data_IF_538402042424
#
_entry.id   IF_538402042424
#
_cell.length_a   1.000
_cell.length_b   1.000
_cell.length_c   1.000
_cell.angle_alpha   90.00
_cell.angle_beta   90.00
_cell.angle_gamma   90.00
#
_symmetry.space_group_name_H-M   'P 1'
#
loop_
_entity.id
_entity.type
_entity.pdbx_description
1 polymer ?
#
# COMPACT_ATOMS: atom_id res chain seq x y z
N UNK A 1 7.99 5.63 23.62
CA UNK A 1 8.51 7.00 23.47
C UNK A 1 8.25 8.03 21.69
N UNK A 2 8.82 6.93 20.75
CA UNK A 2 8.83 7.48 19.48
C UNK A 2 7.51 7.41 18.69
N UNK A 3 7.04 6.53 19.09
CA UNK A 3 5.33 5.82 18.71
C UNK A 3 4.27 7.11 19.16
N UNK A 4 4.37 7.36 20.73
CA UNK A 4 3.78 8.44 21.14
C UNK A 4 3.95 10.23 20.37
N UNK A 5 4.77 10.47 20.27
CA UNK A 5 5.58 12.12 19.53
C UNK A 5 5.11 11.29 17.50
N UNK A 6 5.00 10.22 17.05
CA UNK A 6 4.64 10.04 15.59
C UNK A 6 3.12 10.54 15.74
N UNK A 7 2.31 9.75 17.05
CA UNK A 7 0.90 9.70 17.14
C UNK A 7 0.57 10.94 17.32
N UNK A 8 1.06 12.03 17.71
CA UNK A 8 1.08 13.04 17.73
C UNK A 8 0.99 14.07 16.59
N UNK A 9 2.10 13.76 15.95
CA UNK A 9 2.87 14.60 15.12
C UNK A 9 1.56 13.96 13.84
N UNK A 10 0.93 13.12 13.66
CA UNK A 10 -0.40 12.57 12.68
C UNK A 10 -1.45 13.37 13.02
N UNK A 11 -1.83 13.27 14.03
CA UNK A 11 -2.75 14.19 15.08
C UNK A 11 -2.72 15.67 14.72
N UNK A 12 -1.73 16.46 15.31
CA UNK A 12 -1.39 17.68 14.42
C UNK A 12 -1.70 18.04 13.31
N UNK A 13 -1.16 16.93 12.09
CA UNK A 13 -0.80 17.30 10.79
C UNK A 13 -2.50 17.46 10.41
N UNK A 14 -3.41 16.18 10.65
CA UNK A 14 -4.73 16.49 10.98
C UNK A 14 -5.60 17.55 11.35
N UNK A 15 -5.21 18.40 12.16
CA UNK A 15 -5.64 19.26 12.98
C UNK A 15 -5.12 20.73 12.10
N UNK A 16 -4.07 20.83 11.41
CA UNK A 16 -3.51 21.52 10.36
C UNK A 16 -4.48 22.13 9.02
N UNK A 17 -5.37 21.14 8.74
CA UNK A 17 -6.09 20.72 7.71
C UNK A 17 -7.62 21.36 7.80
N UNK A 18 -7.72 21.56 9.17
CA UNK A 18 -9.43 22.17 8.98
C UNK A 18 -9.61 23.38 8.35
N UNK A 19 -8.51 24.23 8.03
CA UNK A 19 -8.66 25.29 6.97
C UNK A 19 -8.65 24.69 5.15
N UNK A 20 -10.42 25.67 4.70
CA UNK A 20 -11.24 25.92 4.29
C UNK A 20 -10.45 24.67 3.10
N UNK A 21 -11.38 23.50 3.18
CA UNK A 21 -12.55 22.39 2.03
C UNK A 21 -13.27 23.51 1.61
N UNK A 22 -12.96 24.19 0.25
CA UNK A 22 -14.63 24.17 -0.55
C UNK A 22 -15.17 23.02 -0.68
N UNK A 23 -16.35 23.07 -0.40
CA UNK A 23 -17.01 21.38 -0.12
C UNK A 23 -17.25 21.51 -1.84
N UNK A 24 -16.91 20.57 -2.57
CA UNK A 24 -17.28 20.36 -3.69
C UNK A 24 -18.54 19.63 -3.39
N UNK A 25 -19.97 19.96 -3.32
CA UNK A 25 -20.63 19.43 -3.52
C UNK A 25 -21.13 18.39 -4.97
N UNK A 26 -20.73 17.51 -4.84
CA UNK A 26 -20.63 16.24 -5.65
C UNK A 26 -21.73 15.29 -4.75
N UNK A 27 -22.81 15.53 -4.92
CA UNK A 27 -24.24 15.27 -4.27
C UNK A 27 -24.03 14.05 -6.11
N UNK A 28 -23.46 13.27 -6.15
CA UNK A 28 -23.39 12.17 -7.37
C UNK A 28 -24.26 11.35 -6.74
N UNK A 29 -25.28 11.69 -7.52
CA UNK A 29 -26.57 10.41 -7.64
C UNK A 29 -25.95 9.16 -7.61
N UNK A 30 -25.88 8.16 -6.45
CA UNK A 30 -24.88 6.86 -6.68
C UNK A 30 -25.36 5.58 -7.20
N UNK A 31 -25.23 5.63 -8.40
CA UNK A 31 -25.75 4.86 -9.77
C UNK A 31 -25.64 3.77 -9.16
N UNK A 32 -26.83 3.48 -9.04
CA UNK A 32 -26.82 1.65 -8.32
C UNK A 32 -26.33 0.74 -9.76
N UNK A 33 -25.97 -0.29 -9.07
CA UNK A 33 -25.16 -1.57 -9.90
C UNK A 33 -23.33 -1.42 -9.64
N UNK A 34 -22.97 -2.12 -10.92
CA UNK A 34 -21.58 -2.21 -10.81
C UNK A 34 -21.09 -1.17 -11.52
N UNK A 35 -19.91 -0.46 -11.05
CA UNK A 35 -19.08 0.69 -11.61
C UNK A 35 -17.51 -0.05 -11.32
N UNK A 36 -16.99 0.55 -12.17
CA UNK A 36 -15.70 0.36 -12.48
C UNK A 36 -14.93 1.58 -12.85
N UNK A 37 -13.50 1.67 -12.34
CA UNK A 37 -12.46 2.79 -12.81
C UNK A 37 -11.18 2.17 -12.83
N UNK A 38 -10.18 2.59 -13.10
CA UNK A 38 -8.82 1.89 -13.08
C UNK A 38 -8.14 2.86 -13.80
N UNK A 39 -6.66 2.78 -13.68
CA UNK A 39 -5.43 3.46 -14.23
C UNK A 39 -4.22 2.73 -14.42
N UNK A 40 -3.88 2.60 -15.03
CA UNK A 40 -2.26 2.12 -15.89
C UNK A 40 -1.27 3.76 -15.74
N UNK A 41 -0.20 3.64 -14.53
CA UNK A 41 1.00 4.64 -14.41
C UNK A 41 1.72 3.90 -15.18
N UNK A 42 3.07 5.06 -15.47
CA UNK A 42 4.00 4.29 -16.06
C UNK A 42 5.23 5.57 -15.39
N UNK A 43 5.75 5.38 -14.55
CA UNK A 43 6.64 6.11 -13.68
C UNK A 43 7.84 5.69 -14.38
N UNK A 44 8.83 6.86 -14.61
CA UNK A 44 10.32 6.88 -14.82
C UNK A 44 10.93 7.60 -14.26
N UNK A 45 12.53 7.77 -13.77
CA UNK A 45 13.52 8.26 -12.69
C UNK A 45 14.52 7.83 -13.40
N UNK A 46 15.30 9.15 -14.38
CA UNK A 46 16.72 9.13 -14.70
C UNK A 46 18.11 10.07 -13.90
N UNK A 47 18.71 9.69 -13.74
CA UNK A 47 20.11 10.53 -13.37
C UNK A 47 21.42 9.94 -14.48
N UNK A 48 21.91 11.28 -15.06
CA UNK A 48 22.67 10.68 -16.24
C UNK A 48 23.92 12.09 -16.20
N UNK A 49 25.18 11.23 -16.32
CA UNK A 49 26.47 12.07 -16.07
C UNK A 49 27.23 11.66 -17.18
N UNK A 50 27.94 13.23 -17.63
CA UNK A 50 28.93 12.86 -19.09
C UNK A 50 29.64 13.52 -18.26
N UNK A 51 31.36 13.27 -18.11
CA UNK A 51 32.58 14.19 -17.91
C UNK A 51 32.11 14.63 -16.42
N UNK A 52 31.77 14.58 -15.66
CA UNK A 52 31.35 15.18 -14.39
C UNK A 52 31.98 14.73 -13.52
N UNK A 53 33.36 16.21 -12.88
CA UNK A 53 34.40 15.61 -11.90
C UNK A 53 33.99 15.13 -10.63
N UNK A 54 32.77 15.97 -10.24
CA UNK A 54 32.28 16.04 -8.91
C UNK A 54 31.79 14.64 -8.12
N UNK A 55 31.90 13.44 -9.78
CA UNK A 55 31.48 11.94 -8.92
C UNK A 55 30.05 12.12 -9.22
N UNK A 56 29.41 10.77 -9.14
CA UNK A 56 27.94 10.36 -9.52
C UNK A 56 28.22 8.83 -10.14
N UNK A 57 26.73 8.51 -10.06
CA UNK A 57 26.22 7.23 -10.98
C UNK A 57 25.23 7.30 -11.53
N UNK A 58 25.03 7.35 -12.91
CA UNK A 58 24.59 6.91 -13.82
C UNK A 58 22.82 5.96 -13.34
N UNK A 59 21.88 6.35 -13.34
CA UNK A 59 21.24 5.36 -12.60
C UNK A 59 19.48 5.74 -13.67
N UNK A 60 18.95 4.65 -13.78
CA UNK A 60 17.45 4.61 -14.31
C UNK A 60 16.53 3.54 -13.71
N UNK A 61 15.22 3.66 -13.55
CA UNK A 61 14.15 3.94 -12.54
C UNK A 61 13.25 3.52 -13.55
N UNK A 62 12.34 2.21 -13.68
CA UNK A 62 10.98 2.65 -14.01
C UNK A 62 10.59 1.53 -13.37
N UNK A 63 8.64 2.02 -12.80
CA UNK A 63 7.78 1.46 -12.62
C UNK A 63 6.38 1.35 -12.90
N UNK A 64 6.07 0.64 -13.47
CA UNK A 64 4.88 0.24 -13.70
C UNK A 64 3.76 -0.31 -12.99
N UNK A 65 2.42 0.58 -12.47
CA UNK A 65 1.53 0.25 -11.72
C UNK A 65 -0.09 -0.19 -12.38
N UNK A 66 -0.78 -0.60 -12.15
CA UNK A 66 -2.33 -0.79 -12.69
C UNK A 66 -3.20 -0.49 -11.16
N UNK A 67 -3.59 0.62 -11.21
CA UNK A 67 -4.75 0.31 -10.26
C UNK A 67 -6.31 0.06 -10.67
N UNK A 68 -7.09 -0.59 -10.16
CA UNK A 68 -8.42 -1.10 -10.48
C UNK A 68 -9.81 -1.19 -9.61
N UNK A 69 -10.41 -0.38 -9.51
CA UNK A 69 -11.36 -0.27 -8.85
C UNK A 69 -12.96 -0.85 -9.31
N UNK A 70 -13.51 -2.02 -8.30
CA UNK A 70 -14.73 -2.16 -8.88
C UNK A 70 -15.86 -2.46 -7.64
N UNK A 71 -16.80 -1.70 -7.90
CA UNK A 71 -17.60 -1.14 -7.03
C UNK A 71 -19.02 -1.16 -7.32
N UNK A 72 -20.08 -1.93 -6.29
CA UNK A 72 -21.22 -1.91 -6.47
C UNK A 72 -22.04 -1.24 -5.27
N UNK A 73 -23.15 -1.36 -5.75
CA UNK A 73 -24.27 -0.02 -4.67
C UNK A 73 -25.91 -0.32 -5.71
N UNK A 74 -26.53 -1.24 -4.40
CA UNK A 74 -27.80 -1.46 -4.67
C UNK A 74 -28.46 -1.89 -3.22
N UNK A 75 -29.77 -1.49 -3.21
CA UNK A 75 -30.64 -1.57 -1.95
C UNK A 75 -29.85 -1.56 -0.65
N UNK A 76 -29.17 -0.36 -0.58
CA UNK A 76 -27.72 -0.01 1.03
C UNK A 76 -27.12 -1.24 0.93
N UNK A 77 -26.79 -1.98 0.03
CA UNK A 77 -25.61 -2.75 0.15
C UNK A 77 -24.68 -2.16 -0.76
N UNK A 78 -23.12 -2.36 -0.19
CA UNK A 78 -22.18 -1.52 -1.29
C UNK A 78 -21.06 -2.51 -0.95
N UNK A 79 -20.09 -2.46 -2.12
CA UNK A 79 -19.42 -3.64 -2.24
C UNK A 79 -18.03 -2.68 -3.17
N UNK A 80 -17.10 -2.39 -2.45
CA UNK A 80 -15.86 -1.38 -2.77
C UNK A 80 -14.83 -2.58 -2.40
N UNK A 81 -14.13 -2.50 -3.92
CA UNK A 81 -12.81 -3.47 -4.60
C UNK A 81 -12.05 -2.53 -4.98
N UNK A 82 -10.71 -2.02 -4.40
CA UNK A 82 -9.26 -2.21 -4.93
C UNK A 82 -8.33 -3.12 -5.61
N UNK A 83 -8.30 -3.22 -6.40
CA UNK A 83 -6.88 -3.65 -7.02
C UNK A 83 -5.47 -3.38 -7.33
N UNK A 84 -4.55 -3.49 -6.54
CA UNK A 84 -3.58 -2.75 -7.22
C UNK A 84 -2.71 -4.02 -7.33
N UNK A 85 -1.53 -3.34 -8.84
CA UNK A 85 -0.66 -4.26 -9.61
C UNK A 85 0.41 -3.53 -9.58
N UNK A 86 1.71 -3.34 -8.69
CA UNK A 86 2.68 -2.28 -9.30
C UNK A 86 4.41 -3.39 -9.20
N UNK A 87 5.24 -2.82 -10.13
CA UNK A 87 6.25 -3.62 -10.23
C UNK A 87 7.15 -2.14 -10.71
N UNK A 88 8.50 -2.69 -10.23
CA UNK A 88 9.74 -1.13 -10.19
C UNK A 88 11.04 -2.05 -10.10
N UNK A 89 11.83 -1.58 -11.36
CA UNK A 89 13.46 -1.85 -11.29
C UNK A 89 13.98 -0.10 -11.28
N UNK A 90 15.43 -0.65 -10.82
CA UNK A 90 16.45 0.60 -10.71
C UNK A 90 17.44 -0.27 -11.06
N UNK A 91 18.58 0.35 -12.20
CA UNK A 91 19.82 -0.07 -12.97
C UNK A 91 21.02 0.97 -12.83
N UNK A 92 21.64 1.18 -12.32
CA UNK A 92 22.81 1.71 -11.93
C UNK A 92 24.21 1.44 -12.99
N UNK A 93 24.79 2.39 -13.37
CA UNK A 93 25.65 2.00 -13.87
C UNK A 93 26.82 0.58 -13.73
N UNK A 94 27.24 0.94 -11.91
CA UNK A 94 27.98 0.36 -11.35
C UNK A 94 27.42 -1.08 -10.72
N UNK A 95 26.03 -1.59 -11.22
CA UNK A 95 25.29 -2.42 -10.51
C UNK A 95 25.53 -3.68 -11.61
N UNK A 96 25.59 -4.56 -11.39
CA UNK A 96 25.74 -5.88 -12.09
C UNK A 96 24.27 -6.16 -12.18
N UNK A 97 23.33 -6.19 -11.34
CA UNK A 97 21.87 -6.39 -10.94
C UNK A 97 21.22 -5.65 -11.46
N UNK A 98 19.98 -5.19 -12.28
CA UNK A 98 18.91 -4.71 -11.62
C UNK A 98 18.10 -5.20 -10.31
N UNK A 99 17.61 -3.82 -9.63
CA UNK A 99 17.39 -4.12 -8.49
C UNK A 99 15.90 -3.62 -8.17
N UNK A 100 15.13 -4.34 -7.92
CA UNK A 100 13.72 -4.22 -7.51
C UNK A 100 13.37 -3.32 -6.65
N UNK A 101 12.91 -2.00 -7.03
CA UNK A 101 12.44 -0.64 -6.20
C UNK A 101 10.70 -0.98 -5.84
N UNK A 102 10.40 -1.17 -6.35
CA UNK A 102 8.37 -2.25 -6.44
C UNK A 102 8.21 -3.04 -6.39
N UNK A 103 7.08 -3.67 -5.82
CA UNK A 103 7.02 -5.25 -5.99
C UNK A 103 5.48 -5.31 -5.20
N UNK A 104 4.17 -5.60 -5.77
CA UNK A 104 3.06 -5.25 -4.83
C UNK A 104 1.68 -5.73 -5.88
N UNK A 105 1.43 -6.84 -5.30
CA UNK A 105 -0.24 -7.12 -5.61
C UNK A 105 -0.99 -6.96 -4.21
N UNK A 106 -1.94 -6.47 -4.24
CA UNK A 106 -2.62 -5.72 -3.46
C UNK A 106 -4.35 -5.56 -3.78
N UNK A 107 -5.20 -6.66 -3.26
CA UNK A 107 -6.74 -6.39 -3.24
C UNK A 107 -7.03 -6.13 -1.87
N UNK A 108 -7.91 -5.20 -1.89
CA UNK A 108 -8.59 -4.41 -1.14
C UNK A 108 -9.82 -4.68 -1.15
N UNK A 109 -10.99 -5.29 -0.59
CA UNK A 109 -12.68 -5.18 -0.75
C UNK A 109 -13.16 -5.28 0.39
N UNK A 110 -14.39 -4.40 0.44
CA UNK A 110 -14.86 -4.11 1.38
C UNK A 110 -16.80 -4.31 1.17
N UNK A 111 -17.12 -4.91 2.00
CA UNK A 111 -18.58 -5.14 1.75
C UNK A 111 -19.57 -4.58 2.63
N UNK A 112 -20.67 -3.76 2.55
CA UNK A 112 -21.16 -3.48 3.74
C UNK A 112 -22.67 -3.40 3.42
N UNK A 113 -23.72 -3.25 4.21
CA UNK A 113 -24.98 -3.50 4.65
C UNK A 113 -25.33 -2.26 5.42
N UNK A 114 -25.81 -1.39 5.32
CA UNK A 114 -26.26 0.50 5.41
C UNK A 114 -27.14 -0.08 6.56
N UNK A 115 -27.23 0.60 7.68
CA UNK A 115 -27.93 0.17 8.89
C UNK A 115 -28.47 1.77 9.36
N UNK A 116 -27.89 2.74 9.08
CA UNK A 116 -27.92 4.13 9.43
C UNK A 116 -27.15 5.17 8.35
N UNK A 117 -27.18 6.12 8.34
CA UNK A 117 -26.62 7.39 7.49
C UNK A 117 -25.36 7.11 7.27
N UNK A 118 -24.38 7.13 6.60
CA UNK A 118 -23.06 7.09 6.44
C UNK A 118 -22.43 5.59 6.98
N UNK A 119 -23.20 5.10 7.92
CA UNK A 119 -22.65 3.54 9.38
C UNK A 119 -23.47 2.38 8.00
N UNK A 120 -22.64 1.48 8.03
CA UNK A 120 -22.89 0.21 7.44
C UNK A 120 -22.59 -1.09 8.51
N UNK A 121 -22.83 -2.46 8.64
CA UNK A 121 -22.20 -3.77 8.92
C UNK A 121 -21.00 -3.73 7.77
N UNK A 122 -20.00 -4.18 8.21
CA UNK A 122 -18.61 -4.21 6.89
C UNK A 122 -18.19 -5.53 7.27
N UNK A 123 -17.92 -6.20 6.26
CA UNK A 123 -17.23 -7.53 6.42
C UNK A 123 -16.25 -6.93 5.35
N UNK A 124 -14.56 -7.56 5.51
CA UNK A 124 -13.68 -7.00 4.50
C UNK A 124 -12.52 -8.08 4.52
N UNK A 125 -11.86 -8.14 3.11
CA UNK A 125 -11.05 -8.52 2.94
C UNK A 125 -10.03 -7.87 2.44
N UNK A 126 -8.31 -8.39 2.85
CA UNK A 126 -7.57 -7.59 2.35
C UNK A 126 -6.55 -8.83 2.30
N UNK A 127 -5.38 -8.51 1.05
CA UNK A 127 -4.78 -9.49 0.54
C UNK A 127 -3.32 -8.85 -0.33
N UNK A 128 -2.33 -9.11 0.44
CA UNK A 128 -1.13 -8.95 -0.21
C UNK A 128 -0.21 -9.78 -0.13
N UNK A 129 0.35 -9.82 -1.62
CA UNK A 129 2.09 -10.18 -1.48
C UNK A 129 2.93 -9.45 -2.69
N UNK A 130 3.32 -10.28 -3.43
CA UNK A 130 4.79 -9.40 -4.06
C UNK A 130 4.60 -10.58 -5.58
N UNK A 131 5.26 -10.10 -7.08
CA UNK A 131 5.48 -11.19 -8.14
C UNK A 131 6.69 -11.57 -8.17
N UNK A 132 7.58 -10.72 -7.62
CA UNK A 132 8.88 -11.28 -8.23
C UNK A 132 9.72 -11.05 -7.05
N UNK A 133 11.08 -12.29 -7.07
CA UNK A 133 11.87 -12.53 -6.29
C UNK A 133 12.61 -11.10 -5.67
N UNK A 134 12.89 -11.11 -4.52
CA UNK A 134 13.51 -10.16 -3.55
C UNK A 134 15.03 -10.34 -3.07
N UNK A 135 15.85 -9.57 -3.53
CA UNK A 135 17.12 -9.91 -2.87
C UNK A 135 17.82 -8.77 -1.69
N UNK A 136 18.58 -9.43 -1.02
CA UNK A 136 19.48 -8.44 -0.19
C UNK A 136 20.97 -8.78 -1.51
N UNK A 137 21.74 -7.27 -1.82
CA UNK A 137 22.49 -7.21 -2.24
C UNK A 137 24.17 -6.98 -1.75
N UNK A 138 24.96 -7.45 -1.36
CA UNK A 138 26.14 -7.59 -0.80
C UNK A 138 27.62 -7.58 -1.49
N UNK A 139 28.59 -6.88 -1.10
CA UNK A 139 29.91 -7.34 -2.10
C UNK A 139 30.65 -8.19 -1.67
N UNK A 140 31.48 -9.04 -2.13
CA UNK A 140 31.96 -10.51 -1.78
C UNK A 140 33.41 -9.34 -1.21
N UNK A 141 34.60 -10.51 -1.16
CA UNK A 141 35.80 -9.56 -0.91
C UNK A 141 36.73 -9.47 -1.49
N UNK A 142 36.05 -10.29 -3.06
CA UNK A 142 37.07 -10.02 -4.32
C UNK A 142 36.39 -8.65 -5.31
N UNK A 143 35.57 -8.01 -4.49
CA UNK A 143 34.82 -6.54 -4.88
C UNK A 143 33.85 -6.91 -6.10
N UNK A 144 33.16 -8.22 -6.27
CA UNK A 144 32.04 -8.48 -7.26
C UNK A 144 30.81 -8.53 -6.10
N UNK A 145 29.49 -7.75 -6.55
CA UNK A 145 28.39 -7.53 -5.91
C UNK A 145 27.91 -9.16 -6.08
N UNK A 146 27.07 -9.78 -5.27
CA UNK A 146 26.24 -11.12 -5.10
C UNK A 146 25.12 -10.58 -4.49
N UNK A 147 24.16 -11.65 -4.62
CA UNK A 147 22.69 -11.47 -4.14
C UNK A 147 22.28 -12.79 -3.35
N UNK A 148 21.28 -12.32 -2.45
CA UNK A 148 20.83 -13.93 -1.56
C UNK A 148 19.41 -13.35 -1.53
N UNK A 149 18.21 -14.39 -2.02
CA UNK A 149 16.96 -14.37 -2.06
C UNK A 149 16.36 -14.31 -0.97
N UNK A 150 15.71 -13.13 -0.56
CA UNK A 150 14.78 -12.71 0.69
C UNK A 150 13.52 -12.77 0.45
N UNK A 151 13.00 -12.73 -0.12
CA UNK A 151 11.41 -12.96 -0.80
C UNK A 151 11.37 -13.52 -1.92
N UNK A 152 9.54 -14.02 -2.45
CA UNK A 152 8.98 -13.85 -3.14
C UNK A 152 7.72 -14.31 -3.14
N UNK A 153 6.82 -14.82 -4.41
CA UNK A 153 5.54 -14.67 -4.89
C UNK A 153 5.45 -15.89 -3.69
N UNK A 154 4.29 -15.02 -2.78
CA UNK A 154 3.58 -15.50 -2.05
C UNK A 154 4.78 -16.03 -0.28
N UNK A 155 5.73 -15.57 -0.77
CA UNK A 155 6.97 -15.19 0.72
C UNK A 155 7.36 -14.19 0.44
N UNK A 156 6.86 -12.77 1.82
CA UNK A 156 5.28 -13.54 2.39
C UNK A 156 3.92 -13.08 1.54
N UNK A 157 2.84 -13.59 2.14
CA UNK A 157 2.11 -13.17 1.52
C UNK A 157 0.94 -13.08 2.69
N UNK A 158 -0.13 -11.79 3.04
CA UNK A 158 -1.33 -11.78 3.65
C UNK A 158 -2.53 -11.84 3.66
N UNK A 159 -3.50 -12.36 4.26
CA UNK A 159 -4.62 -12.33 4.12
C UNK A 159 -5.58 -12.03 5.33
N UNK A 160 -6.09 -10.98 5.70
CA UNK A 160 -7.06 -10.79 6.72
C UNK A 160 -8.36 -10.37 5.94
N UNK A 161 -9.31 -11.14 6.88
CA UNK A 161 -10.67 -11.45 6.99
C UNK A 161 -10.82 -10.67 8.15
N UNK A 162 -11.93 -9.70 8.18
CA UNK A 162 -12.64 -9.11 9.60
C UNK A 162 -14.22 -8.73 9.60
N UNK A 163 -14.40 -8.44 10.32
CA UNK A 163 -16.06 -8.25 10.69
C UNK A 163 -16.22 -6.87 11.07
N UNK A 164 -16.91 -5.50 11.06
CA UNK A 164 -16.89 -4.82 11.67
C UNK A 164 -18.03 -3.28 11.43
N UNK A 165 -17.58 -2.47 11.29
CA UNK A 165 -17.94 -0.86 11.12
C UNK A 165 -17.51 -0.01 10.22
N UNK A 166 -18.12 0.04 9.11
CA UNK A 166 -17.54 0.82 8.31
C UNK A 166 -18.74 2.22 8.25
N UNK A 167 -17.94 3.71 8.38
CA UNK A 167 -18.19 4.77 7.98
C UNK A 167 -17.67 5.39 6.71
N UNK A 168 -18.68 5.56 5.89
CA UNK A 168 -18.15 6.30 4.52
C UNK A 168 -19.27 7.59 4.46
N UNK A 169 -18.76 8.49 4.46
CA UNK A 169 -19.26 10.31 4.13
C UNK A 169 -19.00 9.94 2.94
N UNK A 170 -18.18 9.62 2.01
CA UNK A 170 -17.91 9.73 0.41
C UNK A 170 -17.14 8.72 0.20
N UNK A 171 -17.00 8.62 -1.38
CA UNK A 171 -15.81 8.11 -1.61
C UNK A 171 -14.24 8.37 -1.53
N UNK A 172 -14.35 10.25 -1.27
CA UNK A 172 -13.33 10.42 -0.75
C UNK A 172 -12.52 10.30 0.75
N UNK A 173 -13.93 10.18 2.17
CA UNK A 173 -13.08 10.01 3.17
C UNK A 173 -14.34 8.82 4.15
N UNK A 174 -13.51 7.74 4.32
CA UNK A 174 -14.26 6.64 5.13
C UNK A 174 -13.15 5.93 5.96
N UNK A 175 -13.55 5.28 6.87
CA UNK A 175 -13.12 4.38 8.22
C UNK A 175 -13.93 3.58 8.48
N UNK A 176 -13.05 2.39 8.51
CA UNK A 176 -13.43 1.08 8.62
C UNK A 176 -12.95 0.01 10.03
N UNK A 177 -13.24 0.19 10.61
CA UNK A 177 -12.81 -0.67 12.28
C UNK A 177 -13.51 -1.91 12.56
N UNK A 178 -12.69 -2.94 12.44
CA UNK A 178 -13.25 -4.63 12.39
C UNK A 178 -12.75 -4.64 13.54
N UNK A 179 -13.25 -5.10 14.69
CA UNK A 179 -12.48 -5.79 15.95
C UNK A 179 -12.49 -7.09 15.95
N UNK A 180 -12.63 -7.66 15.01
CA UNK A 180 -12.55 -8.93 15.22
C UNK A 180 -12.05 -9.57 13.30
N UNK A 181 -10.65 -9.74 13.57
CA UNK A 181 -10.07 -9.72 12.22
C UNK A 181 -9.11 -10.82 12.24
N UNK A 182 -9.03 -11.91 11.69
CA UNK A 182 -8.22 -13.22 11.25
C UNK A 182 -7.20 -12.42 9.87
N UNK A 183 -5.92 -12.67 10.62
CA UNK A 183 -4.88 -12.64 10.05
C UNK A 183 -4.33 -14.15 9.89
N UNK A 184 -3.90 -14.05 8.68
CA UNK A 184 -2.71 -15.59 7.70
C UNK A 184 -1.68 -14.86 7.25
N UNK A 185 -0.78 -15.57 7.49
CA UNK A 185 0.69 -14.83 7.13
C UNK A 185 0.94 -16.23 6.22
N UNK A 186 1.87 -16.11 5.08
CA UNK A 186 1.92 -17.51 4.23
C UNK A 186 3.37 -17.45 3.83
N UNK A 187 4.28 -18.24 3.89
CA UNK A 187 5.52 -18.21 3.15
C UNK A 187 6.12 -19.60 3.08
N UNK A 188 7.25 -19.59 2.14
CA UNK A 188 7.90 -20.93 1.75
C UNK A 188 8.47 -21.03 2.76
N UNK A 189 8.91 -22.83 2.79
CA UNK A 189 9.46 -23.00 3.97
C UNK A 189 11.30 -23.11 3.92
N UNK A 190 11.00 -22.75 2.13
CA UNK A 190 12.62 -22.32 1.92
C UNK A 190 13.43 -21.30 3.12
N UNK A 191 12.59 -20.06 3.37
CA UNK A 191 12.86 -19.24 4.34
C UNK A 191 12.85 -19.45 5.68
N UNK A 192 12.38 -20.11 6.16
CA UNK A 192 11.91 -20.69 7.17
C UNK A 192 12.60 -22.20 8.36
N UNK A 193 13.11 -23.01 6.79
CA UNK A 193 13.81 -24.20 6.93
C UNK A 193 15.43 -24.20 8.01
N UNK A 194 15.94 -22.68 7.36
CA UNK A 194 17.25 -22.61 7.24
C UNK A 194 17.31 -21.32 8.69
N UNK A 195 16.29 -21.17 9.36
CA UNK A 195 16.20 -20.09 10.21
C UNK A 195 16.93 -21.07 11.77
N UNK A 196 17.79 -20.24 12.75
CA UNK A 196 18.18 -20.54 13.77
C UNK A 196 16.91 -20.82 14.87
N UNK A 197 17.42 -21.44 15.56
CA UNK A 197 16.44 -21.41 16.83
C UNK A 197 15.48 -20.13 17.23
N UNK A 198 14.62 -19.92 17.16
CA UNK A 198 13.93 -18.63 17.79
C UNK A 198 13.75 -17.51 16.89
N UNK A 199 14.35 -18.23 15.46
CA UNK A 199 14.51 -16.96 14.78
C UNK A 199 13.09 -16.95 13.79
N UNK A 200 12.39 -15.74 13.06
CA UNK A 200 10.84 -15.51 12.70
C UNK A 200 11.29 -15.44 11.38
N UNK A 201 10.57 -15.49 10.30
CA UNK A 201 10.35 -15.16 8.99
C UNK A 201 8.93 -14.33 9.03
N UNK A 202 9.41 -13.23 9.18
CA UNK A 202 8.14 -12.09 9.09
C UNK A 202 6.73 -13.02 10.00
N UNK A 203 7.54 -13.36 11.12
CA UNK A 203 6.65 -13.66 12.65
C UNK A 203 6.11 -15.25 12.08
N UNK A 204 6.53 -16.17 11.04
CA UNK A 204 6.46 -17.65 11.00
C UNK A 204 7.69 -18.48 11.50
N UNK A 205 7.43 -19.12 12.48
CA UNK A 205 8.38 -19.84 13.44
C UNK A 205 9.44 -20.63 12.33
N UNK A 206 10.32 -21.26 13.12
CA UNK A 206 11.58 -21.91 12.05
C UNK A 206 10.38 -23.59 11.62
N UNK A 207 10.89 -23.62 10.46
CA UNK A 207 10.37 -25.25 10.07
C UNK A 207 8.74 -25.15 9.42
N UNK A 208 7.98 -24.10 10.01
CA UNK A 208 6.58 -23.62 9.52
C UNK A 208 6.24 -22.80 8.42
N UNK A 209 4.97 -23.00 7.49
CA UNK A 209 4.93 -21.93 6.47
C UNK A 209 3.86 -21.23 6.70
N UNK A 210 3.37 -21.07 7.75
CA UNK A 210 1.96 -20.53 7.80
C UNK A 210 1.89 -19.69 9.74
N UNK A 211 1.79 -18.42 9.70
CA UNK A 211 1.03 -18.09 11.28
C UNK A 211 -0.13 -17.33 11.04
N UNK A 212 -0.83 -17.78 12.42
CA UNK A 212 -2.69 -17.23 12.06
C UNK A 212 -2.18 -16.59 13.23
N UNK A 213 -2.91 -14.99 13.29
CA UNK A 213 -3.58 -13.94 14.18
C UNK A 213 -4.82 -13.82 14.42
N UNK A 214 -5.24 -13.20 15.43
CA UNK A 214 -6.52 -12.79 15.28
C UNK A 214 -6.37 -11.38 16.66
N UNK A 215 -7.13 -10.40 15.66
CA UNK A 215 -7.03 -9.11 16.25
C UNK A 215 -8.08 -8.06 15.52
N UNK A 216 -7.80 -6.93 15.99
CA UNK A 216 -8.40 -5.67 15.61
C UNK A 216 -7.89 -5.17 14.49
N UNK A 217 -8.49 -4.59 13.44
CA UNK A 217 -7.94 -3.59 12.68
C UNK A 217 -9.14 -2.43 12.42
N UNK A 218 -7.99 -1.27 11.49
CA UNK A 218 -8.70 0.06 11.52
C UNK A 218 -8.03 0.05 10.06
N UNK A 219 -9.05 0.63 9.26
CA UNK A 219 -8.53 1.25 7.63
C UNK A 219 -9.27 2.51 7.55
N UNK A 220 -8.26 3.68 6.90
CA UNK A 220 -8.97 4.45 6.81
C UNK A 220 -8.19 5.42 5.52
N UNK A 221 -8.94 5.99 4.73
CA UNK A 221 -8.69 6.61 3.61
C UNK A 221 -9.11 7.91 3.39
N UNK A 222 -8.46 8.94 3.02
CA UNK A 222 -8.56 10.46 2.49
C UNK A 222 -8.15 10.74 1.86
N UNK A 223 -9.18 11.54 0.80
CA UNK A 223 -8.88 11.90 -0.25
C UNK A 223 -9.01 13.81 -0.71
N UNK A 224 -8.22 14.25 -1.31
CA UNK A 224 -8.61 16.00 -1.08
C UNK A 224 -7.91 16.82 -2.42
N UNK A 225 -8.32 17.82 -2.39
CA UNK A 225 -7.45 18.65 -3.35
C UNK A 225 -6.69 19.70 -2.59
N UNK A 226 -5.25 19.41 -2.81
CA UNK A 226 -4.61 20.49 -2.19
C UNK A 226 -5.01 21.71 -2.86
N UNK A 227 -4.52 22.02 -3.70
CA UNK A 227 -4.64 23.22 -4.26
C UNK A 227 -5.02 22.75 -5.96
N UNK A 228 -5.20 23.37 -7.41
CA UNK A 228 -6.01 23.16 -8.63
C UNK A 228 -4.46 22.08 -8.89
N UNK A 229 -5.11 20.95 -9.87
CA UNK A 229 -4.14 20.27 -10.01
C UNK A 229 -3.15 19.42 -9.13
N UNK A 230 -3.24 19.10 -8.12
CA UNK A 230 -2.62 18.65 -7.09
C UNK A 230 -3.34 17.93 -5.91
N UNK A 231 -3.88 16.93 -6.34
CA UNK A 231 -4.41 15.71 -5.30
C UNK A 231 -3.80 14.89 -4.20
N UNK A 232 -3.92 14.72 -2.65
CA UNK A 232 -3.53 14.43 -2.27
C UNK A 232 -4.67 13.05 -1.52
N UNK A 233 -3.84 11.74 -1.54
CA UNK A 233 -4.62 10.21 -1.07
C UNK A 233 -3.57 9.94 0.16
N UNK A 234 -4.50 9.78 0.78
CA UNK A 234 -3.56 9.04 2.53
C UNK A 234 -4.55 8.16 2.66
N UNK A 235 -3.89 7.34 2.83
CA UNK A 235 -3.99 5.37 3.61
C UNK A 235 -3.19 5.12 4.87
N UNK A 236 -4.06 4.94 5.48
CA UNK A 236 -3.99 4.34 6.46
C UNK A 236 -4.65 2.96 7.06
N UNK A 237 -3.97 1.89 7.85
CA UNK A 237 -3.99 0.86 8.19
C UNK A 237 -3.13 0.58 9.50
N UNK A 238 -4.02 -0.04 10.61
CA UNK A 238 -3.55 -0.37 11.90
C UNK A 238 -3.92 -1.96 12.14
N UNK A 239 -3.35 -2.77 12.64
CA UNK A 239 -3.26 -4.21 13.00
C UNK A 239 -2.72 -3.79 14.55
N UNK A 240 -3.87 -4.94 15.17
CA UNK A 240 -3.20 -5.23 16.64
C UNK A 240 -3.15 -6.70 17.01
N UNK A 241 -2.62 -7.70 17.19
CA UNK A 241 -2.79 -8.92 17.54
C UNK A 241 -2.93 -9.68 19.11
N UNK A 242 -4.38 -9.84 19.48
CA UNK A 242 -4.81 -10.13 20.53
C UNK A 242 -4.12 -11.13 21.12
N UNK A 243 -3.39 -12.12 20.26
CA UNK A 243 -3.25 -13.53 20.95
C UNK A 243 -1.66 -13.40 20.84
N UNK A 244 -0.74 -12.12 20.33
CA UNK A 244 0.27 -12.03 20.93
C UNK A 244 0.96 -10.27 20.93
N UNK A 245 1.45 -9.70 22.30
CA UNK A 245 1.63 -8.22 22.14
C UNK A 245 0.51 -7.84 21.71
N UNK A 246 -0.86 -7.55 22.61
CA UNK A 246 -1.93 -6.55 21.83
C UNK A 246 -1.67 -5.27 22.15
N UNK A 247 -0.66 -4.73 22.82
CA UNK A 247 0.02 -3.36 22.81
C UNK A 247 0.76 -3.43 21.75
N UNK A 248 1.14 -3.94 20.85
CA UNK A 248 1.83 -3.28 19.48
C UNK A 248 0.72 -3.63 18.74
N UNK A 249 1.06 -2.04 17.72
CA UNK A 249 0.44 -2.05 16.38
C UNK A 249 1.36 -2.30 15.41
N UNK A 250 0.90 -2.85 14.28
CA UNK A 250 1.06 -2.96 13.28
C UNK A 250 0.58 -1.25 12.11
N UNK A 251 1.67 -1.03 11.45
CA UNK A 251 0.95 0.54 10.81
C UNK A 251 1.56 0.19 9.67
N UNK A 252 0.51 0.34 8.78
CA UNK A 252 0.77 1.00 6.78
C UNK A 252 0.53 1.88 6.56
N UNK A 253 0.87 3.28 6.75
CA UNK A 253 0.45 4.72 6.38
C UNK A 253 0.93 4.84 5.05
N UNK A 254 -0.45 5.07 3.98
CA UNK A 254 0.38 6.12 2.64
C UNK A 254 0.17 7.07 2.60
N UNK A 255 0.99 8.41 1.52
CA UNK A 255 0.66 9.11 1.37
C UNK A 255 0.80 9.42 0.16
N UNK A 256 0.09 9.76 -0.75
CA UNK A 256 0.14 9.82 -2.76
C UNK A 256 0.10 11.92 -2.50
N UNK A 257 1.14 11.91 -3.33
CA UNK A 257 0.62 13.31 -4.50
C UNK A 257 0.74 12.93 -5.46
N UNK A 258 -0.46 13.40 -6.39
CA UNK A 258 -0.72 13.59 -7.74
C UNK A 258 -0.73 15.17 -8.03
N UNK A 259 0.30 15.12 -8.86
CA UNK A 259 0.40 16.86 -9.54
C UNK A 259 0.28 16.46 -11.04
N UNK A 260 -0.82 16.66 -11.63
CA UNK A 260 -1.44 17.05 -12.82
C UNK A 260 -0.47 17.83 -13.56
N UNK A 261 0.27 18.06 -14.68
CA UNK A 261 0.85 18.68 -15.93
C UNK A 261 -0.11 18.74 -17.07
N UNK A 262 -0.53 17.61 -17.63
CA UNK A 262 -1.63 17.31 -18.63
C UNK A 262 -2.46 16.38 -18.77
N UNK A 263 -3.31 15.90 -19.57
CA UNK A 263 -3.98 14.88 -19.41
C UNK A 263 -2.75 13.84 -19.23
N UNK A 264 -2.00 13.25 -19.92
CA UNK A 264 -0.85 12.04 -20.02
C UNK A 264 0.36 11.97 -18.81
N UNK A 265 0.26 13.19 -18.55
CA UNK A 265 1.70 14.07 -17.68
C UNK A 265 1.40 14.11 -16.32
N UNK A 266 1.72 13.39 -15.54
CA UNK A 266 1.53 13.83 -14.00
C UNK A 266 3.53 13.55 -13.19
N UNK A 267 3.52 14.73 -12.26
CA UNK A 267 4.47 13.69 -11.08
C UNK A 267 4.01 13.26 -10.21
N UNK A 268 4.30 12.30 -9.58
CA UNK A 268 3.96 11.25 -8.66
C UNK A 268 4.87 11.85 -7.28
N UNK A 269 4.31 11.92 -6.50
CA UNK A 269 5.11 11.37 -4.78
C UNK A 269 4.53 10.59 -4.30
N UNK A 270 5.04 9.37 -3.79
CA UNK A 270 4.49 8.43 -2.32
C UNK A 270 5.47 8.33 -1.45
N UNK A 271 5.22 8.53 -0.60
CA UNK A 271 5.54 8.52 0.37
C UNK A 271 4.95 7.17 1.75
N UNK A 272 5.30 6.01 2.04
CA UNK A 272 5.50 5.05 2.37
C UNK A 272 6.02 4.76 4.23
N UNK A 273 4.99 4.56 5.37
CA UNK A 273 5.90 4.52 6.37
C UNK A 273 5.13 3.16 6.75
N UNK A 274 5.66 2.10 6.86
CA UNK A 274 5.60 0.67 7.59
C UNK A 274 6.19 0.10 8.86
N UNK A 275 5.16 -0.17 9.53
CA UNK A 275 5.70 -0.66 11.14
C UNK A 275 5.20 -2.00 11.37
N UNK A 276 5.83 -2.98 11.28
CA UNK A 276 5.62 -4.67 11.41
C UNK A 276 6.66 -5.50 12.50
N UNK A 277 6.65 -5.26 13.91
CA UNK A 277 7.30 -5.60 14.47
C UNK A 277 7.90 -7.67 14.19
N UNK A 278 7.17 -8.64 13.96
CA UNK A 278 7.21 -9.64 13.05
C UNK A 278 7.95 -9.41 11.60
N UNK A 279 7.61 -8.10 10.90
CA UNK A 279 9.01 -8.45 9.63
C UNK A 279 10.24 -7.63 10.21
N UNK A 280 10.36 -6.39 10.66
CA UNK A 280 11.49 -6.15 11.56
C UNK A 280 11.18 -4.56 12.32
N UNK A 281 12.09 -5.09 13.57
CA UNK A 281 11.38 -3.85 14.65
C UNK A 281 11.84 -2.92 14.64
N UNK A 282 11.36 -2.01 13.34
CA UNK A 282 11.81 -0.19 13.09
C UNK A 282 11.00 0.38 11.81
N UNK A 283 10.83 1.55 12.24
CA UNK A 283 10.00 2.17 11.01
C UNK A 283 11.13 1.84 9.62
N UNK A 284 10.03 1.71 8.79
CA UNK A 284 10.78 1.35 7.18
C UNK A 284 9.59 2.46 6.47
N UNK A 285 10.85 3.16 5.86
CA UNK A 285 10.41 4.61 5.31
C UNK A 285 10.63 3.94 3.49
N UNK A 286 9.32 4.37 2.70
CA UNK A 286 10.16 3.92 1.62
C UNK A 286 9.31 5.69 1.03
N UNK A 287 10.08 6.36 -0.26
CA UNK A 287 9.89 7.16 -1.09
C UNK A 287 9.58 7.17 -2.31
N UNK A 288 8.46 7.26 -3.30
CA UNK A 288 8.99 7.47 -4.65
C UNK A 288 8.71 8.48 -5.24
N UNK A 289 9.39 9.09 -6.22
CA UNK A 289 8.89 10.24 -7.10
C UNK A 289 9.63 10.44 -7.96
N UNK A 290 9.30 11.04 -9.15
CA UNK A 290 8.91 10.68 -10.60
C UNK A 290 8.01 11.39 -11.75
N UNK A 291 8.41 11.56 -12.65
CA UNK A 291 7.57 11.74 -13.54
C UNK A 291 6.48 10.29 -14.12
N UNK A 292 5.55 10.31 -13.99
CA UNK A 292 4.15 9.68 -14.75
C UNK A 292 3.92 10.10 -15.80
N UNK A 293 3.72 8.58 -16.61
CA UNK A 293 2.52 9.09 -18.00
C UNK A 293 1.11 7.56 -17.16
N UNK A 294 0.22 8.59 -17.34
CA UNK A 294 -1.12 7.74 -17.03
C UNK A 294 -1.54 7.53 -18.09
N UNK A 295 -2.30 6.49 -18.28
CA UNK A 295 -3.72 6.00 -18.64
C UNK A 295 -5.08 5.30 -18.29
N UNK A 296 -5.64 6.02 -18.45
CA UNK A 296 -7.19 6.02 -17.71
C UNK A 296 -7.49 4.29 -18.58
N UNK A 297 -7.77 3.40 -18.08
CA UNK A 297 -8.75 2.00 -18.07
C UNK A 297 -10.00 2.57 -18.32
N UNK A 298 -10.72 2.70 -19.46
CA UNK A 298 -11.99 3.03 -20.08
C UNK A 298 -13.21 2.00 -19.34
N UNK A 299 -13.80 3.30 -18.65
CA UNK A 299 -15.27 2.39 -17.77
C UNK A 299 -16.14 1.57 -19.21
N UNK A 300 -16.03 0.21 -18.52
CA UNK A 300 -16.41 -0.71 -19.27
C UNK A 300 -18.63 -0.21 -19.16
N UNK A 301 -18.96 -0.35 -20.49
CA UNK A 301 -20.20 0.74 -20.52
C UNK A 301 -20.96 -0.99 -19.53
N UNK A 302 -22.05 -0.45 -18.78
CA UNK A 302 -22.97 -1.40 -18.09
C UNK A 302 -23.37 -2.47 -18.86
N UNK A 303 -22.75 -3.73 -18.33
CA UNK A 303 -23.82 -5.06 -18.78
C UNK A 303 -25.12 -4.97 -17.73
N UNK A 304 -26.17 -4.70 -18.50
CA UNK A 304 -27.39 -4.90 -17.62
C UNK A 304 -27.62 -5.91 -17.04
#
# INVERSE_FOLDING_TARGET
>A
MFLRNFFVFIVVLFHFFNCYSQEVKNDTVKVEGWQNSGKTTFLINQTAFSNWISGGENSVAATLSVDYNLNYYKNGWSWDTKMVGSFGVNKNSDSKFFKKIDDRIEVNSVMGKKFIDQFSFSSFLNFKTQFAKGFKYSTNEEGNETRIEKTRLFSPAYIQLGVGIYWKKNNSLWVNFAPVTGRLILASKKFTNDLNQGEEYFGIPRGQNSRFELGASISAFYKFDLVENVVLEQRVNLYSDYLYKADNVDLDYTLSAFMKINDYLSTTLVIQCLYDDNAIKKLQLREVFGLAFVIDILEIPRIL
#
